data_IF_362552039072
#
_entry.id   IF_362552039072
#
_cell.length_a   1.000
_cell.length_b   1.000
_cell.length_c   1.000
_cell.angle_alpha   90.00
_cell.angle_beta   90.00
_cell.angle_gamma   90.00
#
_symmetry.space_group_name_H-M   'P 1'
#
loop_
_entity.id
_entity.type
_entity.pdbx_description
1 polymer ?
#
# COMPACT_ATOMS: atom_id res chain seq x y z
N UNK A 1 39.00 6.90 4.37
CA UNK A 1 37.81 6.69 4.72
C UNK A 1 37.77 5.07 4.65
N UNK A 2 37.57 4.77 5.83
CA UNK A 2 37.25 3.35 6.48
C UNK A 2 35.88 3.17 6.27
N UNK A 3 35.32 1.45 6.47
CA UNK A 3 34.39 1.29 6.43
C UNK A 3 33.36 1.60 7.70
N UNK A 4 34.45 1.54 9.06
CA UNK A 4 34.05 2.19 9.96
C UNK A 4 33.31 3.70 9.85
N UNK A 5 34.21 4.93 9.39
CA UNK A 5 34.21 6.22 9.11
C UNK A 5 33.07 6.44 8.22
N UNK A 6 32.57 5.81 6.97
CA UNK A 6 31.58 5.64 6.45
C UNK A 6 30.31 5.38 7.30
N UNK A 7 30.06 4.30 7.79
CA UNK A 7 28.65 4.48 8.88
C UNK A 7 28.36 5.11 9.38
N UNK A 8 29.69 5.84 10.49
CA UNK A 8 29.51 6.77 11.33
C UNK A 8 28.89 8.05 10.89
N UNK A 9 29.35 8.83 9.72
CA UNK A 9 29.19 9.29 8.45
C UNK A 9 27.50 9.43 7.99
N UNK A 10 27.26 7.99 7.57
CA UNK A 10 26.06 8.02 7.16
C UNK A 10 24.86 8.00 8.46
N UNK A 11 25.27 7.27 9.54
CA UNK A 11 23.81 7.27 10.60
C UNK A 11 23.69 8.58 10.73
N UNK A 12 25.11 9.57 11.23
CA UNK A 12 24.90 10.79 11.89
C UNK A 12 23.80 11.87 10.86
N UNK A 13 24.05 11.52 9.15
CA UNK A 13 22.89 12.07 8.10
C UNK A 13 21.39 11.61 8.64
N UNK A 14 21.32 10.09 8.72
CA UNK A 14 20.15 9.47 8.79
C UNK A 14 19.48 9.87 10.15
N UNK A 15 20.39 10.15 10.95
CA UNK A 15 19.44 10.57 12.31
C UNK A 15 19.07 12.01 12.47
N UNK A 16 19.76 13.09 11.41
CA UNK A 16 19.20 14.62 11.17
C UNK A 16 17.87 14.05 10.42
N UNK A 17 17.80 13.02 8.91
CA UNK A 17 16.52 12.67 8.41
C UNK A 17 15.62 12.48 9.11
N UNK A 18 15.51 11.71 10.47
CA UNK A 18 14.53 10.78 11.05
C UNK A 18 14.18 11.43 11.76
N UNK A 19 14.37 12.81 12.84
CA UNK A 19 14.01 14.12 13.19
C UNK A 19 12.27 14.40 12.48
N UNK A 20 12.58 14.40 11.27
CA UNK A 20 11.38 15.16 10.28
C UNK A 20 10.39 14.22 9.62
N UNK A 21 10.39 12.72 10.35
CA UNK A 21 9.77 11.79 9.80
C UNK A 21 8.34 11.68 11.27
N UNK A 22 7.44 11.54 11.35
CA UNK A 22 6.38 11.78 12.38
C UNK A 22 5.58 10.53 12.78
N UNK A 23 6.05 9.69 11.33
CA UNK A 23 5.60 7.98 11.62
C UNK A 23 6.14 7.51 10.34
N UNK A 24 7.08 6.37 11.18
CA UNK A 24 8.00 5.36 10.51
C UNK A 24 6.88 4.61 9.41
N UNK A 25 6.00 4.19 9.61
CA UNK A 25 5.30 2.50 10.22
C UNK A 25 4.68 3.02 8.25
N UNK A 26 4.70 4.44 7.96
CA UNK A 26 3.67 4.31 6.89
C UNK A 26 4.71 3.86 5.95
N UNK A 27 5.76 3.95 5.74
CA UNK A 27 7.27 3.40 4.60
C UNK A 27 6.94 1.47 5.02
N UNK A 28 6.13 1.26 6.04
CA UNK A 28 6.15 0.01 5.78
C UNK A 28 5.78 -0.92 4.24
N UNK A 29 6.45 -1.25 3.45
CA UNK A 29 5.66 -1.57 2.08
C UNK A 29 4.19 -2.70 2.34
N UNK A 30 3.68 -3.08 3.56
CA UNK A 30 2.40 -3.78 4.08
C UNK A 30 1.90 -2.75 4.82
N UNK A 31 2.09 -1.44 4.43
CA UNK A 31 1.05 -0.11 4.80
C UNK A 31 -0.05 -0.55 4.31
N UNK A 32 -1.27 -0.05 5.26
CA UNK A 32 -2.39 -0.31 4.39
C UNK A 32 -2.99 1.38 4.74
N UNK A 33 -3.34 2.05 3.85
CA UNK A 33 -3.46 3.59 4.12
C UNK A 33 -5.15 3.54 4.64
N UNK A 34 -5.73 4.22 5.68
CA UNK A 34 -6.77 4.26 5.98
C UNK A 34 -7.66 4.96 5.05
N UNK A 35 -7.22 6.04 4.09
CA UNK A 35 -7.69 6.46 3.40
C UNK A 35 -7.20 6.25 1.64
N UNK A 36 -7.45 4.94 1.20
CA UNK A 36 -7.15 5.03 -0.41
C UNK A 36 -7.83 5.98 -1.33
N UNK A 37 -6.85 6.47 -2.08
CA UNK A 37 -6.89 7.39 -3.12
C UNK A 37 -7.96 6.95 -4.06
N UNK A 38 -9.17 7.23 -4.37
CA UNK A 38 -9.92 7.03 -5.67
C UNK A 38 -9.30 6.72 -7.00
N UNK A 39 -9.33 5.92 -7.54
CA UNK A 39 -8.91 5.27 -9.11
C UNK A 39 -9.84 4.99 -9.63
N UNK A 40 -9.92 5.55 -11.40
CA UNK A 40 -10.82 4.61 -12.38
C UNK A 40 -11.09 2.90 -11.98
N UNK A 41 -10.23 2.58 -12.03
CA UNK A 41 -9.82 0.86 -12.12
C UNK A 41 -10.69 0.54 -10.75
N UNK A 42 -10.51 1.14 -9.42
CA UNK A 42 -10.86 0.59 -8.35
C UNK A 42 -12.51 0.46 -8.47
N UNK A 43 -13.13 1.11 -8.99
CA UNK A 43 -14.45 0.90 -9.71
C UNK A 43 -15.43 -0.19 -10.27
N UNK A 44 -14.83 -0.60 -11.13
CA UNK A 44 -15.05 -2.23 -11.30
C UNK A 44 -14.75 -3.28 -10.33
N UNK A 45 -13.64 -3.06 -9.98
CA UNK A 45 -13.26 -4.20 -9.18
C UNK A 45 -14.08 -4.46 -7.94
N UNK A 46 -14.99 -2.94 -7.40
CA UNK A 46 -15.73 -2.71 -5.85
C UNK A 46 -16.70 -3.32 -6.44
N UNK A 47 -17.06 -2.91 -7.85
CA UNK A 47 -18.46 -3.40 -8.05
C UNK A 47 -18.32 -5.46 -8.02
N UNK A 48 -17.56 -5.54 -8.59
CA UNK A 48 -17.47 -7.27 -8.60
C UNK A 48 -17.69 -7.98 -7.52
N UNK A 49 -16.98 -6.86 -6.71
CA UNK A 49 -16.72 -7.34 -4.97
C UNK A 49 -17.72 -7.60 -4.49
N UNK A 50 -18.72 -6.49 -4.41
CA UNK A 50 -19.80 -6.06 -3.86
C UNK A 50 -21.06 -6.76 -4.69
N UNK A 51 -21.08 -7.56 -5.61
CA UNK A 51 -21.84 -7.77 -6.63
C UNK A 51 -21.82 -9.77 -5.90
N UNK A 52 -20.83 -10.43 -5.63
CA UNK A 52 -20.13 -11.69 -5.05
C UNK A 52 -20.94 -11.79 -3.83
N UNK A 53 -20.74 -10.60 -3.17
CA UNK A 53 -21.01 -10.21 -1.28
C UNK A 53 -22.23 -10.27 -0.99
N UNK A 54 -23.39 -9.61 -2.42
CA UNK A 54 -25.03 -9.69 -2.40
C UNK A 54 -25.57 -11.05 -2.93
N UNK A 55 -24.99 -11.78 -4.07
CA UNK A 55 -25.58 -12.33 -5.14
C UNK A 55 -25.28 -14.30 -4.99
N UNK A 56 -24.02 -14.26 -3.94
CA UNK A 56 -23.00 -15.42 -3.95
C UNK A 56 -22.61 -15.75 -5.22
N UNK A 57 -22.76 -15.47 -6.03
CA UNK A 57 -22.53 -15.39 -7.63
C UNK A 57 -20.98 -15.57 -8.10
N UNK A 58 -19.68 -16.09 -8.00
CA UNK A 58 -18.83 -15.94 -7.64
C UNK A 58 -18.14 -15.18 -8.96
N UNK A 59 -17.12 -13.97 -9.33
CA UNK A 59 -16.86 -13.23 -10.07
C UNK A 59 -15.38 -13.86 -10.19
N UNK A 60 -14.59 -13.78 -11.53
CA UNK A 60 -13.46 -14.12 -11.35
C UNK A 60 -12.68 -12.66 -12.60
N UNK A 61 -11.91 -11.96 -11.73
CA UNK A 61 -11.75 -10.57 -12.22
C UNK A 61 -10.17 -10.57 -12.29
N UNK A 62 -9.71 -10.29 -13.42
CA UNK A 62 -7.79 -10.01 -13.54
C UNK A 62 -7.64 -9.11 -14.02
N UNK A 63 -6.56 -8.19 -12.96
CA UNK A 63 -5.81 -7.11 -12.72
C UNK A 63 -4.53 -6.63 -12.94
N UNK A 64 -4.24 -6.32 -13.96
CA UNK A 64 -2.81 -5.98 -14.99
C UNK A 64 -2.42 -5.38 -14.81
N UNK A 65 -1.26 -4.67 -14.68
CA UNK A 65 -0.74 -3.23 -14.61
C UNK A 65 0.88 -3.55 -14.10
N UNK A 66 1.69 -2.36 -14.25
CA UNK A 66 3.11 -2.36 -13.95
C UNK A 66 3.58 -2.74 -12.66
N UNK A 67 4.83 -3.24 -12.51
CA UNK A 67 5.33 -3.04 -10.62
C UNK A 67 5.50 -2.11 -10.25
N UNK A 68 4.36 -1.94 -8.87
CA UNK A 68 3.99 -0.18 -7.90
C UNK A 68 3.07 0.19 -8.66
N UNK A 69 2.32 0.03 -9.34
CA UNK A 69 1.13 0.54 -10.06
C UNK A 69 -0.18 0.36 -9.00
N UNK A 70 0.11 -0.37 -7.61
CA UNK A 70 -1.13 -0.32 -6.51
C UNK A 70 -2.27 -1.21 -6.43
N UNK A 71 -1.55 -2.23 -7.36
CA UNK A 71 -2.68 -3.39 -7.36
C UNK A 71 -3.07 -4.24 -6.18
N UNK A 72 -1.74 -4.56 -5.89
CA UNK A 72 -1.96 -5.27 -4.30
C UNK A 72 -2.41 -4.88 -3.33
N UNK A 73 -1.92 -3.05 -3.28
CA UNK A 73 -2.75 -3.09 -1.81
C UNK A 73 -4.67 -1.94 -2.33
N UNK A 74 -5.11 -1.96 -3.48
CA UNK A 74 -6.17 -1.82 -4.04
C UNK A 74 -6.86 -3.12 -3.39
N UNK A 75 -6.38 -4.44 -3.53
CA UNK A 75 -7.58 -5.44 -3.34
C UNK A 75 -7.40 -5.45 -1.95
N UNK A 76 -6.07 -5.17 -1.25
CA UNK A 76 -6.39 -5.36 0.58
C UNK A 76 -7.23 -3.92 0.47
N UNK A 77 -7.51 -3.13 0.30
CA UNK A 77 -8.03 -1.99 0.39
C UNK A 77 -9.56 -2.15 0.83
N UNK A 78 -9.60 -2.76 -0.45
CA UNK A 78 -11.36 -2.86 -0.66
C UNK A 78 -12.08 -4.00 0.21
N UNK A 79 -10.75 -5.25 0.14
CA UNK A 79 -11.56 -6.34 1.45
C UNK A 79 -11.29 -5.57 2.72
N UNK A 80 -10.30 -4.78 3.43
CA UNK A 80 -10.45 -4.04 4.72
C UNK A 80 -11.71 -3.54 4.61
N UNK A 81 -12.33 -2.79 3.87
CA UNK A 81 -13.22 -1.55 4.17
C UNK A 81 -14.90 -2.13 3.76
N UNK A 82 -14.90 -3.14 3.09
CA UNK A 82 -15.73 -4.27 2.54
C UNK A 82 -15.65 -5.26 4.14
N UNK A 83 -15.06 -5.69 4.78
CA UNK A 83 -15.41 -6.23 5.78
C UNK A 83 -15.64 -5.64 7.44
N UNK A 84 -15.23 -4.49 7.68
CA UNK A 84 -15.10 -3.70 8.85
C UNK A 84 -16.73 -2.88 8.72
#
# INVERSE_FOLDING_TARGET
MDITDYLRDKEKRLEKGSRFIRDFRVFDFNYLPEKPLMRQEVRPVADALLRYMKTGVPNHVLIIGSRGAGKTVLVKSLTHHLRS
#
